data_IF_064392277412
#
_entry.id   IF_064392277412
#
_cell.length_a   1.000
_cell.length_b   1.000
_cell.length_c   1.000
_cell.angle_alpha   90.00
_cell.angle_beta   90.00
_cell.angle_gamma   90.00
#
_symmetry.space_group_name_H-M   'P 1'
#
loop_
_entity.id
_entity.type
_entity.pdbx_description
1 polymer ?
#
# COMPACT_ATOMS: atom_id res chain seq x y z
N UNK A 1 -45.82 2.09 26.81
CA UNK A 1 -45.74 0.42 27.66
C UNK A 1 -44.45 -0.31 26.55
N UNK A 2 -44.42 0.25 25.46
CA UNK A 2 -43.54 -0.67 24.24
C UNK A 2 -41.91 -0.26 24.26
N UNK A 3 -41.50 1.17 24.45
CA UNK A 3 -40.56 1.77 24.87
C UNK A 3 -39.70 1.66 25.98
N UNK A 4 -41.02 1.22 27.12
CA UNK A 4 -39.31 0.54 28.49
C UNK A 4 -39.18 -0.97 27.62
N UNK A 5 -40.03 -1.48 27.80
CA UNK A 5 -39.54 -3.05 27.33
C UNK A 5 -38.58 -3.09 26.20
N UNK A 6 -38.22 -2.57 25.39
CA UNK A 6 -37.38 -2.36 24.05
C UNK A 6 -36.32 -2.06 25.15
N UNK A 7 -35.95 -0.93 25.69
CA UNK A 7 -34.83 -0.55 26.28
C UNK A 7 -34.10 -1.58 27.19
N UNK A 8 -34.65 -2.33 27.86
CA UNK A 8 -34.48 -3.67 29.37
C UNK A 8 -33.94 -4.52 28.19
N UNK A 9 -34.44 -4.97 26.85
CA UNK A 9 -33.51 -5.83 25.75
C UNK A 9 -32.54 -5.44 25.74
N UNK A 10 -31.95 -4.26 25.24
CA UNK A 10 -31.70 -3.65 24.48
C UNK A 10 -29.76 -3.63 25.36
N UNK A 11 -30.27 -3.29 27.19
CA UNK A 11 -29.50 -3.32 27.38
C UNK A 11 -29.06 -4.66 28.05
N UNK A 12 -29.65 -5.91 28.33
CA UNK A 12 -29.22 -6.83 28.55
C UNK A 12 -28.85 -7.99 27.54
N UNK A 13 -28.61 -7.02 25.98
CA UNK A 13 -28.02 -7.61 25.21
C UNK A 13 -26.92 -7.09 24.90
N UNK A 14 -26.46 -6.26 25.51
CA UNK A 14 -25.00 -5.53 25.47
C UNK A 14 -24.14 -5.73 26.63
N UNK A 15 -25.14 -6.37 27.55
CA UNK A 15 -23.95 -6.33 28.47
C UNK A 15 -23.90 -8.08 28.15
N UNK A 16 -24.38 -8.76 27.67
CA UNK A 16 -23.79 -10.11 26.74
C UNK A 16 -22.77 -9.94 26.15
N UNK A 17 -23.11 -8.78 25.44
CA UNK A 17 -21.90 -8.72 24.10
C UNK A 17 -20.47 -8.12 24.82
N UNK A 18 -20.38 -7.11 25.90
CA UNK A 18 -19.09 -6.44 26.67
C UNK A 18 -19.33 -8.21 26.82
N UNK A 19 -19.62 -9.05 28.02
CA UNK A 19 -18.71 -10.25 28.51
C UNK A 19 -17.87 -11.03 27.61
N UNK A 20 -18.80 -11.01 26.22
CA UNK A 20 -17.57 -11.94 25.43
C UNK A 20 -16.72 -11.03 25.09
N UNK A 21 -16.63 -9.81 24.74
CA UNK A 21 -15.92 -9.03 24.44
C UNK A 21 -14.62 -9.45 25.27
N UNK A 22 -15.45 -8.53 26.48
CA UNK A 22 -14.11 -9.16 27.74
C UNK A 22 -13.27 -10.03 27.71
N UNK A 23 -14.45 -11.59 27.83
CA UNK A 23 -14.03 -12.73 27.78
C UNK A 23 -12.86 -13.09 26.41
N UNK A 24 -13.03 -12.82 25.43
CA UNK A 24 -12.37 -12.55 24.03
C UNK A 24 -11.43 -11.96 24.01
N UNK A 25 -10.94 -11.00 24.77
CA UNK A 25 -9.61 -10.34 25.05
C UNK A 25 -9.14 -10.71 26.00
N UNK A 26 -9.51 -11.14 27.32
CA UNK A 26 -8.82 -11.75 28.15
C UNK A 26 -8.14 -13.31 27.32
N UNK A 27 -8.89 -14.01 26.60
CA UNK A 27 -8.22 -15.24 25.90
C UNK A 27 -7.46 -15.29 25.38
N UNK A 28 -7.53 -13.73 24.68
CA UNK A 28 -6.18 -13.49 23.66
C UNK A 28 -5.16 -12.68 24.62
N UNK A 29 -5.13 -12.28 25.63
CA UNK A 29 -4.25 -11.92 26.69
C UNK A 29 -3.49 -13.40 26.92
N UNK A 30 -4.49 -14.01 27.64
CA UNK A 30 -3.86 -15.34 28.19
C UNK A 30 -2.91 -15.90 27.38
N UNK A 31 -3.55 -16.28 25.93
CA UNK A 31 -2.94 -17.22 24.76
C UNK A 31 -1.77 -16.46 24.71
N UNK A 32 -1.42 -14.94 23.86
CA UNK A 32 -0.50 -14.29 24.06
C UNK A 32 0.61 -14.21 25.04
N UNK A 33 0.71 -13.97 26.64
CA UNK A 33 1.10 -14.34 27.31
C UNK A 33 1.71 -15.65 27.63
N UNK A 34 1.03 -16.69 27.80
CA UNK A 34 1.51 -18.31 27.46
C UNK A 34 2.48 -18.14 26.03
N UNK A 35 2.05 -17.85 25.15
CA UNK A 35 2.67 -18.05 24.03
C UNK A 35 4.01 -17.40 24.35
N UNK A 36 4.16 -15.79 24.99
CA UNK A 36 5.63 -15.38 24.90
C UNK A 36 6.27 -16.07 25.85
N UNK A 37 6.25 -16.79 27.06
CA UNK A 37 6.63 -17.46 28.05
C UNK A 37 6.91 -18.49 27.19
N UNK A 38 6.15 -19.46 26.84
CA UNK A 38 6.90 -20.59 26.34
C UNK A 38 7.48 -20.82 25.17
N UNK A 39 7.42 -19.84 24.27
CA UNK A 39 8.98 -19.01 23.29
C UNK A 39 10.16 -18.77 23.72
N UNK A 40 9.99 -18.68 25.14
CA UNK A 40 11.26 -18.16 26.08
C UNK A 40 11.49 -16.65 25.59
N UNK A 41 10.60 -15.79 25.01
CA UNK A 41 10.64 -14.88 24.63
C UNK A 41 10.67 -13.39 26.11
N UNK A 42 11.92 -13.23 25.52
CA UNK A 42 12.43 -11.64 26.62
C UNK A 42 11.88 -10.62 25.99
N UNK A 43 10.86 -9.44 25.99
CA UNK A 43 10.58 -8.31 25.62
C UNK A 43 11.95 -7.22 25.79
N UNK A 44 12.66 -7.05 24.78
CA UNK A 44 13.65 -6.03 25.43
C UNK A 44 13.08 -4.51 24.65
N UNK A 45 11.78 -4.54 25.41
CA UNK A 45 11.80 -2.78 24.88
C UNK A 45 12.24 -1.82 25.04
N UNK A 46 13.36 -1.62 26.25
CA UNK A 46 14.98 -0.24 26.06
C UNK A 46 15.30 -0.55 25.17
N UNK A 47 15.56 -1.78 24.50
CA UNK A 47 16.56 -1.45 23.14
C UNK A 47 15.85 -0.90 21.95
N UNK A 48 15.09 -0.25 21.83
CA UNK A 48 13.71 -0.25 20.50
C UNK A 48 14.36 1.27 20.43
N UNK A 49 14.97 2.13 21.42
CA UNK A 49 15.46 3.37 21.30
C UNK A 49 16.69 3.53 20.56
N UNK A 50 17.74 2.81 20.46
CA UNK A 50 18.89 2.39 19.48
C UNK A 50 18.84 2.40 18.11
N UNK A 51 17.36 1.26 17.96
CA UNK A 51 17.10 1.54 17.24
C UNK A 51 16.39 2.70 15.87
N UNK A 52 16.32 3.80 17.00
CA UNK A 52 15.61 5.04 16.26
C UNK A 52 16.73 6.68 16.48
N UNK A 53 17.12 6.33 17.32
CA UNK A 53 18.11 7.36 17.57
C UNK A 53 19.90 6.96 18.16
N UNK A 54 20.76 6.83 17.52
CA UNK A 54 22.05 6.67 18.22
C UNK A 54 22.72 7.52 18.69
N UNK A 55 23.53 7.98 19.84
CA UNK A 55 24.68 8.43 19.63
C UNK A 55 26.05 8.25 19.81
N UNK A 56 26.74 8.83 19.15
CA UNK A 56 27.83 8.39 18.42
C UNK A 56 28.81 9.28 17.89
N UNK A 57 29.99 9.68 18.72
CA UNK A 57 31.01 10.46 19.07
C UNK A 57 30.53 12.06 18.84
N UNK A 58 29.72 11.89 19.96
CA UNK A 58 28.95 13.08 20.33
C UNK A 58 28.11 13.62 19.17
N UNK A 59 27.94 13.55 18.62
CA UNK A 59 26.75 13.54 17.34
C UNK A 59 25.16 12.55 17.28
N UNK A 60 23.91 12.98 17.50
CA UNK A 60 22.82 12.14 17.38
C UNK A 60 23.00 11.59 15.75
N UNK A 61 22.76 10.32 15.28
CA UNK A 61 22.74 9.78 14.70
C UNK A 61 21.41 9.36 14.20
N UNK A 62 20.80 9.28 13.24
CA UNK A 62 19.86 8.50 12.79
C UNK A 62 19.60 6.98 12.38
N UNK A 63 18.78 6.11 13.90
CA UNK A 63 19.27 4.41 13.24
C UNK A 63 18.40 3.71 12.82
N UNK A 64 18.97 2.73 12.57
CA UNK A 64 18.35 2.04 11.34
C UNK A 64 16.86 2.01 10.77
N UNK A 65 16.05 2.29 11.87
CA UNK A 65 14.27 2.25 11.35
C UNK A 65 14.25 3.45 10.86
N UNK A 66 15.27 4.54 11.77
CA UNK A 66 14.89 6.44 10.55
C UNK A 66 15.14 5.85 9.51
N UNK A 67 16.37 4.88 8.98
CA UNK A 67 17.10 5.08 7.60
C UNK A 67 16.14 4.44 6.79
N UNK A 68 15.50 3.14 6.90
CA UNK A 68 15.02 2.21 6.72
C UNK A 68 13.36 3.12 6.23
N UNK A 69 12.88 3.98 7.05
CA UNK A 69 11.77 4.95 6.81
C UNK A 69 12.36 6.17 5.85
N UNK A 70 13.64 6.54 5.59
CA UNK A 70 13.75 7.65 5.02
C UNK A 70 14.30 7.09 3.40
N UNK A 71 14.16 5.50 2.78
CA UNK A 71 14.62 4.77 2.03
C UNK A 71 12.94 4.90 1.43
N UNK A 72 11.97 4.65 2.93
CA UNK A 72 10.51 4.35 1.81
C UNK A 72 10.20 5.22 1.33
N UNK A 73 10.58 6.67 2.33
CA UNK A 73 9.97 8.07 1.46
C UNK A 73 10.81 8.52 0.23
N UNK A 74 11.92 7.71 0.26
CA UNK A 74 12.73 7.76 -1.48
C UNK A 74 12.26 6.98 -2.39
N UNK A 75 11.90 6.06 -2.18
CA UNK A 75 11.16 4.82 -3.11
C UNK A 75 9.68 4.90 -3.44
N UNK A 76 8.85 6.12 -2.38
CA UNK A 76 7.73 6.48 -2.53
C UNK A 76 7.50 7.72 -3.42
N UNK A 77 8.23 8.78 -3.07
CA UNK A 77 8.53 10.18 -4.11
C UNK A 77 8.69 9.74 -5.30
N UNK A 78 9.93 8.78 -5.83
CA UNK A 78 10.19 8.64 -6.97
C UNK A 78 9.44 8.04 -7.88
N UNK A 79 8.70 7.14 -7.14
CA UNK A 79 8.02 5.88 -8.04
C UNK A 79 6.28 6.17 -8.11
N UNK A 80 6.00 7.57 -7.24
CA UNK A 80 4.53 8.18 -7.54
C UNK A 80 4.74 9.54 -8.84
N UNK A 81 6.03 9.95 -8.89
CA UNK A 81 6.04 10.76 -10.02
C UNK A 81 6.30 9.75 -11.18
N UNK A 82 6.78 8.59 -11.57
CA UNK A 82 7.24 7.77 -12.31
C UNK A 82 5.84 7.33 -12.80
N UNK A 83 5.05 6.55 -11.67
CA UNK A 83 3.67 6.31 -11.92
C UNK A 83 2.86 7.39 -12.49
N UNK A 84 2.77 8.47 -11.91
CA UNK A 84 2.06 9.75 -12.96
C UNK A 84 2.37 9.47 -14.22
N UNK A 85 3.54 9.46 -14.36
CA UNK A 85 4.33 9.86 -15.67
C UNK A 85 3.38 8.40 -16.86
N UNK A 86 3.69 7.14 -16.34
CA UNK A 86 3.15 5.84 -16.94
C UNK A 86 1.54 5.94 -17.12
N UNK A 87 0.99 6.44 -15.86
CA UNK A 87 -0.84 6.42 -16.33
C UNK A 87 -0.94 7.58 -16.54
N UNK A 88 -0.59 8.70 -16.95
CA UNK A 88 -0.82 9.66 -17.73
C UNK A 88 -0.71 9.00 -19.50
N UNK A 89 0.57 8.66 -19.66
CA UNK A 89 0.92 8.37 -20.81
C UNK A 89 -0.01 7.14 -21.22
N UNK A 90 -0.62 6.13 -20.60
CA UNK A 90 -1.25 5.03 -21.30
C UNK A 90 -2.70 5.66 -20.93
N UNK A 91 -3.46 5.99 -20.22
CA UNK A 91 -4.36 7.05 -20.25
C UNK A 91 -4.48 7.57 -21.42
N UNK A 92 -3.85 8.26 -22.32
CA UNK A 92 -3.75 9.26 -23.19
C UNK A 92 -3.69 7.88 -24.66
N UNK A 93 -3.04 6.71 -23.94
CA UNK A 93 -2.89 5.89 -25.34
C UNK A 93 -4.49 4.93 -25.30
N UNK A 94 -5.29 5.04 -24.41
CA UNK A 94 -6.56 4.19 -24.18
C UNK A 94 -7.91 5.28 -25.07
N UNK A 95 -7.54 6.56 -24.88
CA UNK A 95 -8.28 7.61 -25.21
C UNK A 95 -7.98 7.68 -26.97
N UNK A 96 -7.02 7.29 -27.21
CA UNK A 96 -6.28 7.18 -28.52
C UNK A 96 -7.46 6.83 -29.96
N UNK A 97 -7.23 6.92 -30.84
CA UNK A 97 -8.16 6.38 -32.13
C UNK A 97 -7.66 5.27 -32.73
N UNK A 98 -6.05 5.15 -32.43
CA UNK A 98 -4.98 4.19 -32.82
C UNK A 98 -4.98 3.14 -32.31
N UNK A 99 -5.60 2.13 -32.86
CA UNK A 99 -5.96 0.71 -33.01
C UNK A 99 -4.37 0.32 -31.93
N UNK A 100 -3.21 0.60 -32.58
CA UNK A 100 -1.67 0.05 -32.28
C UNK A 100 -1.46 0.56 -30.74
N UNK A 101 -2.00 2.22 -30.44
CA UNK A 101 -1.66 2.47 -29.44
C UNK A 101 -2.93 2.12 -27.53
N UNK A 102 -3.76 1.86 -28.63
CA UNK A 102 -5.26 0.76 -27.57
C UNK A 102 -4.31 -0.52 -27.29
N UNK A 103 -3.95 -1.13 -28.28
CA UNK A 103 -3.37 -2.60 -27.89
C UNK A 103 -2.01 -2.55 -26.93
N UNK A 104 -1.13 -1.53 -27.15
CA UNK A 104 -0.29 -1.34 -25.69
C UNK A 104 -0.95 -1.43 -24.69
N UNK A 105 -1.37 -0.15 -25.10
CA UNK A 105 -2.17 0.09 -23.35
C UNK A 105 -3.24 -1.34 -23.05
N UNK A 106 -3.74 -2.00 -23.76
CA UNK A 106 -4.36 -3.03 -23.28
C UNK A 106 -3.42 -4.28 -22.55
N UNK A 107 -2.40 -4.33 -23.59
CA UNK A 107 -1.46 -5.54 -22.93
C UNK A 107 -0.32 -5.18 -21.77
N UNK A 108 -0.21 -3.89 -21.40
CA UNK A 108 0.36 -3.43 -20.28
C UNK A 108 -0.31 -3.15 -19.17
N UNK A 109 -1.90 -3.22 -19.08
CA UNK A 109 -2.66 -3.31 -18.22
C UNK A 109 -3.22 -4.30 -17.95
N UNK A 110 -3.74 -5.24 -18.94
CA UNK A 110 -3.98 -6.64 -18.17
C UNK A 110 -2.38 -7.36 -17.95
N UNK A 111 -1.13 -7.33 -18.29
CA UNK A 111 -0.05 -7.77 -17.50
C UNK A 111 0.20 -7.40 -15.88
N UNK A 112 0.09 -6.03 -15.73
CA UNK A 112 -0.15 -5.47 -14.22
C UNK A 112 -1.18 -5.58 -13.43
N UNK A 113 -2.12 -5.60 -13.71
CA UNK A 113 -3.30 -5.60 -12.60
C UNK A 113 -3.77 -6.99 -12.58
N UNK A 114 -3.25 -7.87 -13.55
CA UNK A 114 -3.61 -9.35 -12.97
C UNK A 114 -2.57 -10.70 -12.39
N UNK A 115 -0.91 -9.52 -12.40
CA UNK A 115 -0.22 -10.17 -11.76
C UNK A 115 -0.14 -9.41 -10.07
N UNK A 116 0.53 -10.28 -9.35
CA UNK A 116 0.46 -9.61 -8.05
C UNK A 116 1.79 -8.48 -7.82
N UNK A 117 2.00 -7.70 -7.86
CA UNK A 117 2.73 -6.49 -6.83
C UNK A 117 3.97 -7.58 -6.34
N UNK A 118 4.18 -8.62 -5.85
CA UNK A 118 5.07 -9.34 -5.07
C UNK A 118 5.64 -9.77 -6.09
N UNK A 119 5.02 -10.00 -7.00
CA UNK A 119 5.43 -11.20 -8.31
C UNK A 119 6.17 -10.52 -9.21
N UNK A 120 5.92 -9.17 -9.48
CA UNK A 120 6.56 -8.31 -9.91
C UNK A 120 7.62 -7.67 -10.22
N UNK A 121 7.78 -7.55 -7.87
CA UNK A 121 8.99 -6.51 -7.54
C UNK A 121 10.09 -7.96 -8.22
N UNK A 122 9.67 -9.19 -7.49
CA UNK A 122 10.44 -10.43 -7.29
C UNK A 122 10.75 -10.58 -9.36
N UNK A 123 9.81 -10.28 -10.26
CA UNK A 123 10.78 -10.64 -11.83
C UNK A 123 11.90 -9.96 -11.73
N UNK A 124 11.21 -8.62 -11.82
CA UNK A 124 12.30 -7.32 -11.55
C UNK A 124 13.39 -7.07 -11.08
N UNK A 125 13.43 -7.39 -9.51
CA UNK A 125 14.73 -7.84 -8.81
C UNK A 125 15.71 -8.86 -9.17
N UNK A 126 15.07 -10.03 -9.23
CA UNK A 126 15.83 -11.51 -9.82
C UNK A 126 16.08 -11.60 -11.17
N UNK A 127 15.63 -11.07 -11.78
CA UNK A 127 15.30 -11.75 -13.16
C UNK A 127 15.93 -9.98 -13.98
N UNK A 128 15.20 -9.16 -14.22
CA UNK A 128 15.65 -8.19 -15.10
C UNK A 128 16.70 -7.51 -14.31
N UNK A 129 17.39 -7.31 -13.07
CA UNK A 129 17.92 -6.62 -12.32
C UNK A 129 19.81 -6.65 -12.56
N UNK A 130 19.69 -8.12 -12.87
CA UNK A 130 21.01 -8.89 -13.33
C UNK A 130 21.25 -8.45 -14.36
N UNK A 131 20.45 -8.93 -15.36
CA UNK A 131 20.47 -8.64 -17.28
C UNK A 131 21.14 -6.94 -17.11
N UNK A 132 20.74 -6.26 -16.28
CA UNK A 132 19.87 -5.07 -16.83
C UNK A 132 21.56 -4.03 -16.34
N UNK A 133 21.65 -4.25 -15.19
CA UNK A 133 22.90 -4.20 -13.89
C UNK A 133 22.14 -2.81 -13.05
N UNK A 134 20.50 -3.20 -12.90
CA UNK A 134 20.12 -1.85 -11.82
C UNK A 134 20.13 -2.39 -10.26
N UNK A 135 20.08 -1.19 -9.84
CA UNK A 135 20.03 -1.37 -8.36
C UNK A 135 18.95 -2.06 -7.97
N UNK A 136 18.54 -2.43 -6.70
CA UNK A 136 18.05 -2.84 -5.79
C UNK A 136 16.50 -2.12 -5.52
N UNK A 137 17.07 -0.27 -5.45
CA UNK A 137 16.67 0.88 -5.24
C UNK A 137 15.57 0.86 -6.89
N UNK A 138 16.54 1.12 -7.85
CA UNK A 138 15.66 1.00 -9.04
C UNK A 138 14.59 0.06 -9.45
N UNK A 139 14.76 -1.00 -8.77
CA UNK A 139 14.14 -2.48 -9.37
C UNK A 139 12.97 -2.20 -8.56
N UNK A 140 12.96 -1.70 -7.32
CA UNK A 140 11.52 -1.40 -6.32
C UNK A 140 11.09 0.05 -7.09
N UNK A 141 11.20 0.74 -7.21
CA UNK A 141 10.89 2.12 -7.53
C UNK A 141 10.09 1.70 -9.39
N UNK A 142 10.68 1.33 -10.03
CA UNK A 142 10.14 0.34 -11.66
C UNK A 142 8.86 -0.52 -10.91
N UNK A 143 8.85 -1.70 -10.37
CA UNK A 143 7.91 -2.42 -9.46
C UNK A 143 7.08 -1.23 -9.54
N UNK A 144 7.05 -1.05 -8.35
CA UNK A 144 5.53 0.43 -7.79
C UNK A 144 5.29 1.48 -8.80
N UNK A 145 6.04 1.79 -9.58
CA UNK A 145 5.89 3.40 -10.29
C UNK A 145 5.17 2.47 -11.77
N UNK A 146 5.79 1.27 -11.95
CA UNK A 146 4.77 0.48 -13.36
C UNK A 146 3.11 0.18 -12.86
N UNK A 147 3.42 -0.63 -11.38
CA UNK A 147 2.04 -1.17 -10.96
C UNK A 147 1.27 0.07 -10.48
N UNK A 148 1.62 0.92 -10.04
CA UNK A 148 0.25 1.75 -9.72
C UNK A 148 0.12 2.82 -10.81
N UNK A 149 1.00 3.05 -11.66
CA UNK A 149 0.91 3.54 -12.92
C UNK A 149 -0.27 3.00 -13.49
N UNK A 150 -0.63 1.96 -13.52
CA UNK A 150 -1.74 1.26 -14.37
C UNK A 150 -3.08 1.76 -13.56
N UNK A 151 -3.02 1.48 -12.39
CA UNK A 151 -4.44 1.92 -11.11
C UNK A 151 -4.28 3.73 -11.77
N UNK A 152 -3.60 4.45 -12.07
CA UNK A 152 -3.46 5.89 -11.69
C UNK A 152 -4.22 6.19 -13.54
N UNK A 153 -3.62 5.39 -14.58
CA UNK A 153 -4.01 5.16 -15.96
C UNK A 153 -5.78 5.64 -15.97
N UNK A 154 -6.16 4.54 -15.31
CA UNK A 154 -7.91 4.36 -14.86
C UNK A 154 -8.19 5.30 -14.28
N UNK A 155 -7.49 6.25 -13.39
CA UNK A 155 -8.18 7.37 -12.71
C UNK A 155 -8.06 8.36 -13.86
N UNK A 156 -7.32 8.60 -13.96
CA UNK A 156 -7.41 9.57 -15.58
C UNK A 156 -7.71 9.38 -16.55
N UNK A 157 -8.25 8.51 -17.42
CA UNK A 157 -9.53 7.65 -17.87
C UNK A 157 -11.01 8.11 -17.49
N UNK A 158 -10.92 7.84 -16.72
CA UNK A 158 -12.24 8.32 -15.86
C UNK A 158 -12.43 9.41 -15.91
N UNK A 159 -11.71 10.07 -15.28
CA UNK A 159 -11.41 11.55 -14.58
C UNK A 159 -11.81 12.58 -15.91
N UNK A 160 -11.05 12.16 -17.60
CA UNK A 160 -11.74 12.91 -18.77
C UNK A 160 -12.63 12.39 -19.41
N UNK A 161 -13.32 10.97 -18.91
CA UNK A 161 -14.63 10.58 -19.57
C UNK A 161 -16.13 11.25 -18.97
N UNK A 162 -15.39 11.43 -17.66
CA UNK A 162 -16.49 11.69 -16.79
C UNK A 162 -17.16 13.69 -16.93
N UNK A 163 -16.22 13.88 -18.09
CA UNK A 163 -16.58 15.28 -18.27
C UNK A 163 -17.79 15.48 -19.33
N UNK A 164 -18.83 16.36 -18.98
CA UNK A 164 -19.82 16.20 -19.66
C UNK A 164 -20.01 16.78 -21.47
N UNK A 165 -20.45 15.71 -22.32
CA UNK A 165 -20.41 15.60 -24.08
C UNK A 165 -20.63 17.01 -24.48
N UNK A 166 -21.38 17.98 -23.26
CA UNK A 166 -21.63 19.39 -23.86
C UNK A 166 -20.31 20.75 -23.82
N UNK A 167 -19.40 20.23 -22.80
CA UNK A 167 -18.63 20.86 -22.65
C UNK A 167 -17.03 21.10 -24.10
N UNK A 168 -17.37 19.40 -24.39
CA UNK A 168 -16.37 19.02 -25.54
C UNK A 168 -17.00 19.91 -26.76
N UNK A 169 -18.32 19.90 -26.92
CA UNK A 169 -19.22 20.87 -28.16
C UNK A 169 -19.19 21.96 -27.93
N UNK A 170 -18.91 22.68 -27.18
CA UNK A 170 -18.84 24.48 -26.70
C UNK A 170 -17.19 24.69 -27.13
N UNK A 171 -16.58 23.36 -26.43
CA UNK A 171 -15.20 23.94 -27.24
C UNK A 171 -14.64 23.81 -28.48
N UNK A 172 -15.31 23.18 -29.35
CA UNK A 172 -15.23 23.09 -30.72
C UNK A 172 -15.59 24.38 -31.26
#
# INVERSE_FOLDING_TARGET
>A
MSSLYSREKTTCLAVFDVVKFLLLVGAIIWALSVGTERLGYHWQWYRVERYIVTFENNRFMAGPLLQGLWITFKITAVSLILAFTFGLVTAMLRLSNSLAAHAVAWGYLELIRNTPLLIQLFFIYFVISPVMDISAFTSAVLALSLFEGAYISEIFRSGIVSIDKGQWEAAQ
#
